data_IF_220543952729
#
_entry.id   IF_220543952729
#
_cell.length_a   1.000
_cell.length_b   1.000
_cell.length_c   1.000
_cell.angle_alpha   90.00
_cell.angle_beta   90.00
_cell.angle_gamma   90.00
#
_symmetry.space_group_name_H-M   'P 1'
#
loop_
_entity.id
_entity.type
_entity.pdbx_description
1 polymer ?
#
# COMPACT_ATOMS: atom_id res chain seq x y z
N UNK A 1 1.91 -8.45 -0.89
CA UNK A 1 2.14 -7.00 -0.56
C UNK A 1 2.50 -7.00 0.96
N UNK A 2 3.19 -6.01 1.12
CA UNK A 2 3.39 -4.90 2.62
C UNK A 2 3.88 -3.86 2.60
N UNK A 3 3.23 -3.56 3.91
CA UNK A 3 3.71 -2.10 4.28
C UNK A 3 3.46 -1.80 5.61
N UNK A 4 4.72 -0.90 5.70
CA UNK A 4 5.05 -0.81 7.59
C UNK A 4 5.15 0.81 7.47
N UNK A 5 4.40 1.10 8.71
CA UNK A 5 4.08 2.42 9.24
C UNK A 5 4.76 2.94 10.61
N UNK A 6 5.61 4.11 10.50
CA UNK A 6 5.96 4.57 11.58
C UNK A 6 5.89 5.61 11.42
N UNK A 7 5.06 6.38 12.90
CA UNK A 7 4.90 7.37 13.17
C UNK A 7 5.76 8.33 14.22
N UNK A 8 5.53 9.41 14.55
CA UNK A 8 6.48 9.77 15.84
C UNK A 8 5.35 9.64 16.69
N UNK A 9 4.25 10.13 16.88
CA UNK A 9 3.10 10.12 17.63
C UNK A 9 1.79 9.39 17.45
N UNK A 10 1.14 9.15 18.17
CA UNK A 10 -0.11 8.27 17.99
C UNK A 10 -0.81 8.70 17.00
N UNK A 11 -1.68 8.14 16.20
CA UNK A 11 -2.22 8.69 15.08
C UNK A 11 -3.99 7.88 15.41
N UNK A 12 -5.08 9.02 15.05
CA UNK A 12 -6.75 8.02 15.39
C UNK A 12 -6.36 7.01 14.37
N UNK A 13 -5.76 7.41 13.41
CA UNK A 13 -6.25 6.69 12.05
C UNK A 13 -5.07 6.68 10.99
N UNK A 14 -4.68 5.36 10.47
CA UNK A 14 -3.90 5.24 9.12
C UNK A 14 -4.30 4.11 8.04
N UNK A 15 -4.51 4.69 7.06
CA UNK A 15 -5.23 3.85 5.88
C UNK A 15 -3.79 3.93 4.96
N UNK A 16 -4.33 2.32 4.78
CA UNK A 16 -3.20 1.96 3.77
C UNK A 16 -3.94 1.63 2.51
N UNK A 17 -3.78 1.78 1.47
CA UNK A 17 -4.18 1.16 0.56
C UNK A 17 -3.00 0.46 -0.50
N UNK A 18 -3.19 -0.84 -1.20
CA UNK A 18 -2.28 -1.46 -2.00
C UNK A 18 -2.55 -1.65 -3.43
N UNK A 19 -2.27 -1.40 -4.02
CA UNK A 19 -2.79 -1.46 -5.41
C UNK A 19 -1.71 -2.25 -6.19
N UNK A 20 -1.89 -3.61 -6.86
CA UNK A 20 -1.22 -4.17 -7.51
C UNK A 20 -1.21 -3.73 -9.24
N UNK A 21 -0.22 -3.59 -9.59
CA UNK A 21 -0.20 -2.92 -10.62
C UNK A 21 0.71 -4.30 -11.96
N UNK A 22 0.41 -4.09 -12.99
CA UNK A 22 0.87 -4.91 -13.85
C UNK A 22 1.55 -4.08 -15.50
N UNK A 23 2.53 -4.46 -15.46
CA UNK A 23 3.30 -3.41 -16.86
C UNK A 23 2.95 -3.87 -17.91
N UNK A 24 2.42 -3.02 -18.85
CA UNK A 24 1.48 -3.44 -20.06
C UNK A 24 2.27 -2.71 -20.85
N UNK A 25 3.12 -2.85 -21.65
CA UNK A 25 4.13 -2.32 -23.06
C UNK A 25 4.78 -1.30 -22.06
N UNK A 26 5.00 -0.52 -21.92
CA UNK A 26 6.13 0.87 -20.87
C UNK A 26 5.06 1.28 -19.92
N UNK A 27 4.09 1.38 -19.83
CA UNK A 27 2.70 1.71 -18.61
C UNK A 27 2.87 0.33 -17.81
N UNK A 28 2.67 1.13 -16.57
CA UNK A 28 1.94 0.48 -15.28
C UNK A 28 0.51 0.37 -14.88
N UNK A 29 -0.05 -0.38 -14.96
CA UNK A 29 -1.74 -0.40 -14.38
C UNK A 29 -2.52 -1.33 -13.75
N UNK A 30 -2.94 -0.27 -12.94
CA UNK A 30 -3.36 -0.77 -11.92
C UNK A 30 -4.45 -1.80 -11.82
N UNK A 31 -4.27 -3.64 -11.36
CA UNK A 31 -5.46 -4.57 -11.93
C UNK A 31 -5.97 -5.02 -10.54
N UNK A 32 -5.62 -4.17 -9.76
CA UNK A 32 -6.17 -4.77 -7.84
C UNK A 32 -6.20 -3.54 -6.92
N UNK A 33 -6.81 -3.40 -6.23
CA UNK A 33 -6.69 -2.80 -4.96
C UNK A 33 -7.04 -2.99 -3.33
N UNK A 34 -6.50 -2.98 -2.42
CA UNK A 34 -7.23 -3.49 -0.97
C UNK A 34 -6.94 -2.30 -0.24
N UNK A 35 -7.40 -1.83 0.60
CA UNK A 35 -7.58 -1.13 1.84
C UNK A 35 -7.83 -1.52 3.26
N UNK A 36 -6.78 -1.16 3.66
CA UNK A 36 -6.76 -1.47 5.21
C UNK A 36 -6.54 -0.52 6.40
N UNK A 37 -6.71 -0.80 7.64
CA UNK A 37 -7.00 0.48 8.77
C UNK A 37 -6.39 0.00 9.91
N UNK A 38 -5.68 0.97 10.52
CA UNK A 38 -5.02 0.95 11.98
C UNK A 38 -5.70 2.08 13.22
N UNK A 39 -5.80 2.02 13.84
CA UNK A 39 -6.87 2.85 14.71
C UNK A 39 -5.89 3.17 16.39
N UNK A 40 -5.96 4.00 16.81
CA UNK A 40 -4.93 4.61 17.44
C UNK A 40 -3.49 4.22 17.94
N UNK A 41 -2.36 3.82 16.99
CA UNK A 41 -1.49 3.45 17.33
C UNK A 41 -0.36 4.59 16.15
N UNK A 42 0.99 4.40 16.82
CA UNK A 42 2.00 4.92 15.99
C UNK A 42 2.76 4.53 15.18
N UNK A 43 2.52 2.76 14.84
CA UNK A 43 2.94 1.50 13.78
C UNK A 43 2.22 0.99 13.61
N UNK A 44 2.70 0.48 12.25
CA UNK A 44 1.59 -1.08 12.12
C UNK A 44 2.31 -1.45 11.37
N UNK A 45 2.12 -2.54 10.65
CA UNK A 45 2.46 -3.42 9.52
C UNK A 45 1.30 -4.24 8.85
N UNK A 46 0.95 -3.85 7.65
CA UNK A 46 -0.19 -4.80 7.14
C UNK A 46 0.49 -5.34 5.70
N UNK A 47 0.03 -6.72 5.73
CA UNK A 47 0.68 -7.56 4.28
C UNK A 47 -0.89 -8.01 3.46
N UNK A 48 -0.78 -7.78 2.51
CA UNK A 48 -2.17 -8.74 1.67
C UNK A 48 -1.12 -9.45 0.68
N UNK A 49 -2.02 -10.98 0.41
CA UNK A 49 -1.71 -11.67 -0.48
C UNK A 49 -2.67 -11.88 -1.99
N UNK A 50 -2.03 -11.87 -2.99
CA UNK A 50 -2.45 -11.82 -4.29
C UNK A 50 -2.74 -13.05 -4.57
N UNK A 51 -3.65 -13.62 -5.63
CA UNK A 51 -3.63 -14.84 -5.76
C UNK A 51 -4.30 -14.88 -7.49
N UNK A 52 -4.23 -16.14 -8.21
CA UNK A 52 -4.82 -15.95 -9.58
C UNK A 52 -4.41 -14.99 -10.57
N UNK A 53 -3.05 -14.70 -10.48
CA UNK A 53 -2.47 -13.60 -11.33
C UNK A 53 -1.92 -14.75 -12.81
N UNK A 54 -2.31 -13.62 -13.55
CA UNK A 54 -1.74 -14.34 -14.95
C UNK A 54 -0.15 -14.01 -15.45
N UNK A 55 0.48 -14.77 -16.12
CA UNK A 55 1.54 -14.30 -16.42
C UNK A 55 2.23 -12.75 -16.73
N UNK A 56 3.24 -12.15 -16.23
CA UNK A 56 3.61 -10.63 -16.49
C UNK A 56 4.27 -10.08 -15.27
N UNK A 57 4.53 -9.13 -15.57
CA UNK A 57 5.51 -8.15 -14.65
C UNK A 57 4.52 -7.43 -13.61
N UNK A 58 4.68 -7.55 -12.72
CA UNK A 58 3.88 -6.91 -11.24
C UNK A 58 4.93 -6.03 -10.29
N UNK A 59 3.89 -4.97 -9.75
CA UNK A 59 4.71 -4.06 -9.01
C UNK A 59 3.49 -3.97 -7.40
N UNK A 60 3.72 -3.59 -6.47
CA UNK A 60 2.95 -3.15 -5.61
C UNK A 60 3.00 -1.65 -5.41
N UNK A 61 2.17 -0.85 -5.29
CA UNK A 61 2.25 0.29 -4.71
C UNK A 61 1.12 0.69 -3.56
N UNK A 62 1.73 0.97 -2.67
CA UNK A 62 1.20 1.38 -1.07
C UNK A 62 1.24 2.74 -1.37
N UNK A 63 -0.25 3.14 -1.21
CA UNK A 63 -0.75 4.62 -0.52
C UNK A 63 -1.08 4.94 1.05
N UNK A 64 -0.58 5.18 1.75
CA UNK A 64 -0.84 5.83 2.96
C UNK A 64 -0.97 7.22 3.25
N UNK A 65 -2.11 7.03 3.74
CA UNK A 65 -2.82 8.38 4.74
C UNK A 65 -2.85 8.10 6.60
N UNK A 66 -2.04 8.80 7.42
CA UNK A 66 -1.97 9.05 8.34
C UNK A 66 -3.09 10.33 8.87
N UNK A 67 -3.88 10.30 10.10
CA UNK A 67 -4.35 11.02 10.61
C UNK A 67 -4.47 11.53 11.81
N UNK A 68 -4.20 12.39 12.77
CA UNK A 68 -3.76 12.41 14.13
C UNK A 68 -5.38 12.84 14.65
N UNK A 69 -5.36 12.75 15.43
CA UNK A 69 -6.27 13.39 16.52
C UNK A 69 -7.14 14.55 16.60
N UNK A 70 -6.11 15.42 16.35
CA UNK A 70 -6.04 16.83 15.77
C UNK A 70 -6.70 17.56 14.67
N UNK A 71 -6.87 16.68 13.26
CA UNK A 71 -7.33 16.58 12.23
C UNK A 71 -5.73 16.62 11.47
N UNK A 72 -5.00 16.52 12.00
CA UNK A 72 -3.57 16.74 10.71
C UNK A 72 -3.89 15.48 10.35
N UNK A 73 -3.56 15.41 8.96
CA UNK A 73 -3.63 14.44 8.47
C UNK A 73 -2.17 14.21 6.73
N UNK A 74 -1.16 13.46 6.86
CA UNK A 74 -0.14 13.45 6.08
C UNK A 74 -0.80 11.95 4.98
N UNK A 75 -0.02 12.64 3.54
CA UNK A 75 0.01 11.36 2.43
C UNK A 75 1.35 10.84 1.80
N UNK A 76 1.37 9.45 1.91
CA UNK A 76 2.95 9.13 1.33
C UNK A 76 2.24 7.93 0.42
N UNK A 77 3.26 7.58 -0.52
CA UNK A 77 3.56 6.75 -1.35
C UNK A 77 4.55 5.78 -1.34
N UNK A 78 4.64 4.33 -1.35
CA UNK A 78 5.91 3.61 -1.74
C UNK A 78 5.86 2.75 -2.61
N UNK A 79 6.46 2.10 -3.77
CA UNK A 79 6.57 1.05 -4.63
C UNK A 79 7.37 0.05 -4.12
N UNK A 80 7.27 -1.27 -4.66
CA UNK A 80 8.34 -2.50 -4.04
C UNK A 80 9.10 -2.51 -5.79
N UNK A 81 10.00 -3.46 -5.56
CA UNK A 81 10.49 -3.80 -6.68
C UNK A 81 9.46 -4.67 -7.43
N UNK A 82 9.84 -5.15 -9.29
CA UNK A 82 9.18 -5.38 -10.28
C UNK A 82 9.22 -7.04 -9.43
N UNK A 83 7.86 -7.90 -10.06
CA UNK A 83 8.61 -9.53 -9.95
C UNK A 83 7.45 -9.93 -11.38
N UNK A 84 8.45 -10.73 -12.05
CA UNK A 84 8.20 -11.64 -13.25
C UNK A 84 7.44 -12.93 -12.77
N UNK A 85 6.45 -13.15 -13.57
CA UNK A 85 5.83 -14.25 -13.41
C UNK A 85 5.55 -15.19 -14.77
N UNK A 86 6.15 -16.21 -15.20
CA UNK A 86 6.22 -16.81 -16.04
C UNK A 86 5.03 -17.19 -16.38
#
# INVERSE_FOLDING_TARGET
MRAEVHCAAVMSKITITFYLQKLSGSTWKDVGSTTVYAYNTSSTAKSVTASGLSAGTYRTKATVVVTASSGYSEAANGYSGSINLP
#
